data_IF_623996869453
#
_entry.id   IF_623996869453
#
_cell.length_a   1.000
_cell.length_b   1.000
_cell.length_c   1.000
_cell.angle_alpha   90.00
_cell.angle_beta   90.00
_cell.angle_gamma   90.00
#
_symmetry.space_group_name_H-M   'P 1'
#
loop_
_entity.id
_entity.type
_entity.pdbx_description
1 polymer ?
#
# COMPACT_ATOMS: atom_id res chain seq x y z
N UNK A 1 -9.91 2.47 0.20
CA UNK A 1 -9.25 1.78 0.19
C UNK A 1 -8.13 1.68 -1.18
N UNK A 2 -7.09 1.10 -0.94
CA UNK A 2 -6.20 0.89 -2.10
C UNK A 2 -6.46 -0.73 -2.42
N UNK A 3 -7.00 -1.48 -3.00
CA UNK A 3 -6.83 -2.72 -3.41
C UNK A 3 -5.65 -3.30 -3.91
N UNK A 4 -5.02 -2.99 -4.94
CA UNK A 4 -3.58 -3.44 -6.03
C UNK A 4 -2.62 -2.26 -6.29
N UNK A 5 -1.13 -2.47 -6.11
CA UNK A 5 -0.46 -1.74 -6.61
C UNK A 5 0.25 -2.35 -7.59
N UNK A 6 0.72 -2.19 -9.01
CA UNK A 6 1.76 -2.95 -9.59
C UNK A 6 2.69 -2.02 -10.26
N UNK A 7 3.53 -2.51 -9.86
CA UNK A 7 5.02 -1.35 -10.53
C UNK A 7 5.54 -2.77 -11.75
N UNK A 8 5.70 -2.44 -12.96
CA UNK A 8 6.33 -3.06 -13.96
C UNK A 8 7.82 -3.97 -13.65
N UNK A 9 7.94 -4.49 -13.77
CA UNK A 9 9.55 -5.43 -12.96
C UNK A 9 10.90 -4.34 -13.26
N UNK A 10 10.24 -3.43 -14.90
CA UNK A 10 11.70 -3.22 -15.57
C UNK A 10 11.87 -1.58 -14.69
N UNK A 11 10.99 -1.10 -14.00
CA UNK A 11 10.90 0.09 -13.65
C UNK A 11 10.64 0.36 -12.00
N UNK A 12 11.22 -1.02 -11.67
CA UNK A 12 10.99 -1.24 -9.85
C UNK A 12 12.43 -0.65 -9.67
N UNK A 13 12.34 0.14 -8.05
CA UNK A 13 13.33 0.54 -7.27
C UNK A 13 13.63 2.04 -8.01
N UNK A 14 12.89 2.29 -8.54
CA UNK A 14 12.90 4.06 -9.40
C UNK A 14 12.18 4.78 -8.77
N UNK A 15 11.05 4.52 -7.10
CA UNK A 15 10.19 5.69 -6.64
C UNK A 15 9.07 5.30 -7.68
N UNK A 16 8.24 4.79 -8.54
CA UNK A 16 7.45 4.76 -9.24
C UNK A 16 5.98 4.45 -7.72
N UNK A 17 6.11 3.46 -7.61
CA UNK A 17 5.30 3.03 -5.99
C UNK A 17 5.11 3.87 -5.19
N UNK A 18 5.77 4.99 -5.06
CA UNK A 18 5.72 5.95 -3.99
C UNK A 18 4.87 6.81 -4.82
N UNK A 19 5.14 7.59 -6.02
CA UNK A 19 4.39 8.27 -6.70
C UNK A 19 2.97 7.91 -7.33
N UNK A 20 2.84 6.55 -7.29
CA UNK A 20 1.24 6.19 -7.53
C UNK A 20 0.63 6.39 -6.08
N UNK A 21 0.98 6.07 -5.07
CA UNK A 21 0.63 5.99 -3.78
C UNK A 21 0.42 7.76 -3.28
N UNK A 22 1.07 8.52 -3.56
CA UNK A 22 0.94 9.82 -3.66
C UNK A 22 -0.14 10.45 -3.96
N UNK A 23 -0.23 10.09 -5.17
CA UNK A 23 -1.10 10.55 -6.00
C UNK A 23 -2.79 10.51 -6.02
N UNK A 24 -2.94 8.93 -5.68
CA UNK A 24 -4.33 8.32 -5.07
C UNK A 24 -4.50 9.23 -3.75
N UNK A 25 -3.23 9.59 -2.72
CA UNK A 25 -3.24 10.10 -1.89
C UNK A 25 -3.91 11.78 -1.58
N UNK A 26 -3.00 12.69 -2.92
CA UNK A 26 -3.56 13.85 -3.01
C UNK A 26 -5.35 13.66 -3.87
N UNK A 27 -5.68 12.60 -4.50
CA UNK A 27 -6.92 12.78 -4.74
C UNK A 27 -8.03 12.23 -3.90
N UNK A 28 -7.76 11.60 -2.55
CA UNK A 28 -8.75 11.20 -2.11
C UNK A 28 -8.66 12.03 -0.65
N UNK A 29 -7.26 13.42 -0.72
CA UNK A 29 -7.16 14.21 -0.23
C UNK A 29 -8.43 15.19 -0.39
N UNK A 30 -8.76 15.30 -1.50
CA UNK A 30 -9.66 16.40 -1.92
C UNK A 30 -11.09 15.73 -1.99
N UNK A 31 -11.04 14.63 -2.46
CA UNK A 31 -12.88 14.27 -2.35
C UNK A 31 -13.13 13.68 -0.32
N UNK A 32 -12.38 14.85 0.28
CA UNK A 32 -12.50 14.66 1.99
C UNK A 32 -11.75 13.17 2.53
N UNK A 33 -11.82 12.47 1.94
CA UNK A 33 -11.32 11.20 2.38
C UNK A 33 -9.96 11.43 3.95
N UNK A 34 -10.54 10.75 5.04
CA UNK A 34 -9.65 10.99 6.31
C UNK A 34 -8.61 10.38 6.23
N UNK A 35 -8.86 8.61 5.36
CA UNK A 35 -7.30 8.35 5.13
C UNK A 35 -6.98 7.15 3.89
N UNK A 36 -6.11 7.51 3.39
CA UNK A 36 -5.82 6.13 2.60
C UNK A 36 -5.42 4.42 3.34
N UNK A 37 -5.71 3.30 3.08
CA UNK A 37 -5.31 2.53 3.78
C UNK A 37 -5.40 1.04 2.70
N UNK A 38 -4.78 0.45 3.09
CA UNK A 38 -4.05 -1.08 2.32
C UNK A 38 -3.90 -2.16 3.20
N UNK A 39 -4.05 -3.46 2.39
CA UNK A 39 -3.17 -4.23 3.26
C UNK A 39 -2.05 -5.09 2.31
N UNK A 40 -0.92 -5.90 3.04
CA UNK A 40 -0.01 -6.45 2.03
C UNK A 40 -0.04 -7.68 3.11
N UNK A 41 0.95 -8.78 2.15
CA UNK A 41 1.16 -10.03 3.38
C UNK A 41 2.69 -9.45 3.87
N UNK A 42 2.59 -9.99 5.03
CA UNK A 42 3.72 -10.13 5.87
C UNK A 42 5.07 -10.05 5.67
N UNK A 43 5.20 -11.27 4.41
CA UNK A 43 6.35 -11.49 3.57
C UNK A 43 6.87 -10.85 2.48
N UNK A 44 5.86 -9.71 2.52
CA UNK A 44 5.92 -8.76 1.04
C UNK A 44 6.88 -8.33 1.60
N UNK A 45 8.47 -8.17 1.93
CA UNK A 45 9.34 -7.48 2.40
C UNK A 45 9.51 -6.13 1.02
N UNK A 46 9.58 -6.53 0.15
CA UNK A 46 9.75 -5.64 -0.73
C UNK A 46 8.66 -4.38 -1.08
N UNK A 47 7.25 -4.80 -1.43
CA UNK A 47 6.33 -3.31 -0.90
C UNK A 47 6.64 -3.19 1.09
N UNK A 48 6.64 -4.02 1.60
CA UNK A 48 6.81 -3.26 2.88
C UNK A 48 8.27 -2.65 3.50
N UNK A 49 8.92 -2.71 2.60
CA UNK A 49 10.17 -1.61 2.14
C UNK A 49 9.93 -0.31 2.13
N UNK A 50 8.65 -0.14 1.01
CA UNK A 50 8.24 0.96 0.69
C UNK A 50 6.87 1.41 1.97
N UNK A 51 6.59 0.66 2.03
CA UNK A 51 5.09 0.84 2.84
C UNK A 51 5.26 1.68 4.55
N UNK A 52 6.47 1.05 4.99
CA UNK A 52 7.10 0.88 6.42
C UNK A 52 7.31 2.91 6.04
N UNK A 53 7.99 3.08 5.33
CA UNK A 53 8.56 4.48 4.98
C UNK A 53 7.56 5.72 4.98
N UNK A 54 6.12 5.52 4.83
CA UNK A 54 5.23 5.95 4.74
C UNK A 54 3.59 6.18 5.02
N UNK A 55 3.21 4.69 5.67
CA UNK A 55 2.44 4.69 6.15
C UNK A 55 3.05 3.52 7.91
N UNK A 56 1.83 3.46 8.62
CA UNK A 56 1.80 2.83 9.87
C UNK A 56 0.79 1.62 10.14
N UNK A 57 1.32 0.57 10.38
CA UNK A 57 0.23 -0.33 10.90
C UNK A 57 0.54 -0.76 11.92
N UNK A 58 -0.81 -1.24 12.91
CA UNK A 58 -0.48 -1.92 14.68
C UNK A 58 -1.51 -2.89 14.31
N UNK A 59 -2.34 -2.74 13.43
CA UNK A 59 -3.18 -4.52 13.24
C UNK A 59 -2.55 -5.77 12.69
N UNK A 60 -2.76 -6.72 13.47
CA UNK A 60 -2.82 -7.86 12.51
C UNK A 60 -3.96 -8.40 12.04
N UNK A 61 -4.01 -9.36 10.30
CA UNK A 61 -5.16 -9.96 10.19
C UNK A 61 -5.42 -11.50 10.89
N UNK A 62 -6.44 -11.97 11.22
CA UNK A 62 -7.24 -12.96 11.70
C UNK A 62 -7.24 -13.18 10.18
N UNK A 63 -7.08 -14.67 9.90
CA UNK A 63 -7.82 -15.77 8.53
C UNK A 63 -8.02 -16.89 9.41
N UNK A 64 -9.06 -17.41 9.07
CA UNK A 64 -10.04 -19.25 9.50
C UNK A 64 -9.86 -19.39 8.13
N UNK A 65 -9.64 -20.58 7.60
CA UNK A 65 -10.53 -21.61 6.66
C UNK A 65 -11.11 -22.17 7.08
N UNK A 66 -12.76 -22.13 6.87
CA UNK A 66 -14.03 -23.25 7.03
C UNK A 66 -14.33 -24.19 6.62
N UNK A 67 -13.04 -24.79 5.51
CA UNK A 67 -12.81 -25.78 4.85
C UNK A 67 -11.95 -27.22 5.39
#
# INVERSE_FOLDING_TARGET
>A
MLNDLFVDPSVRGQGQGRKLIEAVAKIAKKMGCLRLQWLTKHDNTQARGLYDTMAQTSFVQYRMSLD
#
